data_IF_220894062367
#
_entry.id   IF_220894062367
#
_cell.length_a   1.000
_cell.length_b   1.000
_cell.length_c   1.000
_cell.angle_alpha   90.00
_cell.angle_beta   90.00
_cell.angle_gamma   90.00
#
_symmetry.space_group_name_H-M   'P 1'
#
loop_
_entity.id
_entity.type
_entity.pdbx_description
1 polymer ?
#
# COMPACT_ATOMS: atom_id res chain seq x y z
N UNK A 1 10.83 -5.92 7.55
CA UNK A 1 11.45 -4.88 7.38
C UNK A 1 10.40 -3.51 8.24
N UNK A 2 10.92 -2.92 8.77
CA UNK A 2 10.02 -1.94 8.85
C UNK A 2 10.69 -0.18 9.19
N UNK A 3 10.03 0.83 8.19
CA UNK A 3 10.60 1.69 7.66
C UNK A 3 9.45 3.02 7.80
N UNK A 4 10.15 4.15 8.07
CA UNK A 4 10.17 5.66 7.39
C UNK A 4 10.47 5.90 6.22
N UNK A 5 9.37 6.09 4.67
CA UNK A 5 10.76 6.79 3.56
C UNK A 5 9.74 7.37 2.73
N UNK A 6 10.26 8.06 1.84
CA UNK A 6 9.59 8.98 0.72
C UNK A 6 9.65 8.36 -0.43
N UNK A 7 8.06 8.42 -1.25
CA UNK A 7 8.22 7.97 -2.21
C UNK A 7 9.10 9.07 -3.02
N UNK A 8 9.80 8.65 -3.96
CA UNK A 8 10.66 8.63 -5.00
C UNK A 8 10.49 9.04 -6.73
N UNK A 9 10.08 7.60 -7.02
CA UNK A 9 9.31 7.63 -8.26
C UNK A 9 7.89 6.45 -8.44
N UNK A 10 7.73 5.82 -9.04
CA UNK A 10 6.11 5.39 -9.40
C UNK A 10 6.53 4.83 -10.89
N UNK A 11 6.32 3.68 -10.94
CA UNK A 11 6.03 2.65 -12.30
C UNK A 11 5.26 1.58 -12.24
N UNK A 12 3.98 2.01 -12.85
CA UNK A 12 3.53 0.91 -13.46
C UNK A 12 3.73 -0.42 -14.34
N UNK A 13 3.00 -1.87 -13.59
CA UNK A 13 3.38 -2.63 -14.71
C UNK A 13 2.26 -3.14 -14.85
N UNK A 14 1.50 -3.99 -15.70
CA UNK A 14 0.46 -4.78 -15.71
C UNK A 14 1.39 -6.49 -16.08
N UNK A 15 0.23 -7.30 -15.03
CA UNK A 15 0.50 -9.03 -15.24
C UNK A 15 -0.35 -9.80 -15.36
N UNK A 16 -0.43 -10.65 -16.24
CA UNK A 16 -2.28 -11.46 -16.21
C UNK A 16 -3.57 -10.59 -16.26
N UNK A 17 -3.20 -9.22 -16.63
CA UNK A 17 -4.50 -8.73 -16.35
C UNK A 17 -4.84 -7.76 -14.90
N UNK A 18 -3.67 -7.78 -14.13
CA UNK A 18 -3.58 -7.16 -12.97
C UNK A 18 -2.42 -6.15 -12.92
N UNK A 19 -3.00 -4.86 -12.45
CA UNK A 19 -2.04 -3.68 -12.02
C UNK A 19 -1.30 -3.75 -11.28
N UNK A 20 0.18 -3.62 -11.12
CA UNK A 20 1.02 -3.23 -9.75
C UNK A 20 1.65 -1.77 -10.04
N UNK A 21 1.89 -0.90 -8.90
CA UNK A 21 2.61 -0.27 -9.03
C UNK A 21 3.57 -0.08 -8.39
N UNK A 22 5.18 -0.07 -8.56
CA UNK A 22 6.15 -0.02 -8.05
C UNK A 22 6.86 0.96 -7.66
N UNK A 23 6.97 1.47 -6.31
CA UNK A 23 7.22 2.76 -5.93
C UNK A 23 9.00 2.69 -5.32
N UNK A 24 9.35 4.13 -6.22
CA UNK A 24 10.99 3.96 -5.39
C UNK A 24 10.60 4.57 -3.76
N UNK A 25 11.14 4.18 -3.31
CA UNK A 25 11.18 4.56 -1.69
C UNK A 25 12.32 4.83 -0.95
N UNK A 26 12.95 5.94 -0.84
CA UNK A 26 14.16 6.36 -0.50
C UNK A 26 13.72 6.31 1.22
N UNK A 27 14.39 5.51 2.04
CA UNK A 27 14.34 5.44 3.58
C UNK A 27 15.10 6.03 4.17
N UNK A 28 14.50 6.66 4.68
CA UNK A 28 14.63 7.98 6.03
C UNK A 28 14.66 7.73 7.33
N UNK A 29 13.99 6.34 7.67
CA UNK A 29 14.61 5.90 8.84
C UNK A 29 14.22 4.09 8.88
N UNK A 30 14.54 3.28 9.52
CA UNK A 30 14.60 2.04 10.15
C UNK A 30 14.32 1.76 10.95
N UNK A 31 12.85 1.63 11.32
CA UNK A 31 12.45 1.08 12.63
C UNK A 31 12.67 -0.27 12.99
N UNK A 32 13.24 -1.12 12.30
CA UNK A 32 12.92 -2.29 12.79
C UNK A 32 13.81 -3.07 11.34
N UNK A 33 14.53 -3.96 11.65
CA UNK A 33 15.53 -4.91 10.61
C UNK A 33 16.71 -4.07 10.44
N UNK A 34 17.07 -4.40 8.97
CA UNK A 34 18.67 -3.94 8.77
C UNK A 34 18.46 -2.74 8.52
N UNK A 35 19.76 -1.89 9.35
CA UNK A 35 20.13 -0.48 9.52
C UNK A 35 20.96 0.03 8.39
N UNK A 36 21.60 -0.96 7.32
CA UNK A 36 21.98 -0.21 6.48
C UNK A 36 21.38 -0.21 4.85
N UNK A 37 19.82 -0.44 5.34
CA UNK A 37 18.84 0.33 4.15
C UNK A 37 18.97 1.77 4.44
N UNK A 38 19.62 2.61 5.59
CA UNK A 38 19.43 3.59 5.80
C UNK A 38 20.16 5.01 4.68
N UNK A 39 18.62 5.82 4.27
CA UNK A 39 19.35 6.50 3.14
C UNK A 39 19.21 5.47 1.69
N UNK A 40 19.16 4.75 1.96
CA UNK A 40 19.33 3.72 0.07
C UNK A 40 17.69 3.65 -0.16
N UNK A 41 17.72 3.69 -1.52
CA UNK A 41 16.23 3.51 -2.50
C UNK A 41 16.20 2.35 -2.69
N UNK A 42 14.87 2.06 -2.41
CA UNK A 42 14.50 0.03 -2.13
C UNK A 42 13.19 0.64 -3.61
N UNK A 43 12.77 -0.64 -4.44
CA UNK A 43 11.35 -0.60 -4.45
C UNK A 43 10.43 -1.48 -3.84
N UNK A 44 9.36 -1.11 -3.71
CA UNK A 44 8.39 -1.37 -3.35
C UNK A 44 7.00 -1.23 -3.96
N UNK A 45 6.79 -3.40 -4.22
CA UNK A 45 5.15 -3.10 -4.98
C UNK A 45 4.24 -3.12 -4.28
N UNK A 46 3.63 -2.40 -4.83
CA UNK A 46 1.60 -2.07 -4.41
C UNK A 46 0.81 -2.72 -5.33
N UNK A 47 -0.15 -3.36 -5.19
CA UNK A 47 -1.15 -3.64 -5.81
C UNK A 47 -1.94 -2.63 -6.21
N UNK A 48 -2.51 -2.78 -7.20
CA UNK A 48 -3.10 -1.33 -7.76
C UNK A 48 -2.23 -1.13 -8.68
N UNK A 49 -2.54 0.38 -9.71
CA UNK A 49 -1.92 0.71 -10.96
C UNK A 49 -2.97 1.08 -11.81
N UNK A 50 -2.30 1.79 -12.90
CA UNK A 50 -2.36 2.18 -14.57
C UNK A 50 -3.20 0.93 -15.47
N UNK A 51 -3.74 0.79 -15.73
CA UNK A 51 -4.22 -0.12 -16.63
C UNK A 51 -4.52 0.40 -17.70
N UNK A 52 -5.42 -0.41 -19.05
CA UNK A 52 -5.99 -0.31 -20.03
C UNK A 52 -7.68 -0.72 -19.74
N UNK A 53 -8.40 0.49 -19.96
CA UNK A 53 -9.93 -0.95 -19.85
C UNK A 53 -9.83 -2.16 -20.73
N UNK A 54 -9.48 -2.22 -21.51
CA UNK A 54 -9.67 -3.42 -22.33
C UNK A 54 -8.96 -4.73 -21.67
N UNK A 55 -7.89 -4.39 -20.66
CA UNK A 55 -7.43 -5.36 -19.55
C UNK A 55 -8.10 -5.15 -18.75
N UNK A 56 -8.43 -4.55 -18.23
CA UNK A 56 -9.03 -4.59 -16.62
C UNK A 56 -10.11 -5.44 -16.94
N UNK A 57 -11.43 -4.97 -18.34
CA UNK A 57 -12.49 -6.00 -18.43
C UNK A 57 -11.91 -7.58 -18.74
N UNK A 58 -10.64 -7.49 -19.25
CA UNK A 58 -10.52 -9.29 -19.53
C UNK A 58 -9.78 -9.56 -17.86
N UNK A 59 -9.64 -8.88 -17.05
CA UNK A 59 -9.25 -9.57 -15.86
C UNK A 59 -10.48 -10.09 -14.96
N UNK A 60 -11.50 -9.26 -15.16
CA UNK A 60 -12.66 -9.55 -14.37
C UNK A 60 -13.91 -10.18 -14.73
N UNK A 61 -14.03 -10.65 -15.71
CA UNK A 61 -15.13 -11.40 -16.24
C UNK A 61 -16.32 -10.78 -16.37
N UNK A 62 -16.37 -9.25 -16.68
CA UNK A 62 -17.33 -8.44 -16.59
C UNK A 62 -17.98 -8.43 -18.33
N UNK A 63 -19.44 -9.29 -18.21
CA UNK A 63 -19.95 -8.93 -19.45
C UNK A 63 -19.66 -7.34 -19.99
N UNK A 64 -19.18 -7.18 -20.97
CA UNK A 64 -19.30 -6.08 -21.49
C UNK A 64 -20.10 -6.00 -22.84
N UNK A 65 -21.11 -4.77 -21.71
CA UNK A 65 -22.26 -4.53 -22.78
C UNK A 65 -21.94 -3.34 -23.75
N UNK A 66 -20.78 -3.15 -24.23
CA UNK A 66 -20.48 -2.63 -25.24
C UNK A 66 -19.32 -3.06 -26.07
N UNK A 67 -19.11 -3.36 -27.51
CA UNK A 67 -18.72 -3.85 -28.33
C UNK A 67 -16.98 -3.24 -28.56
N UNK A 68 -17.05 -1.45 -28.12
CA UNK A 68 -16.55 -1.25 -27.67
C UNK A 68 -15.16 -0.72 -27.04
N UNK A 69 -15.68 -1.27 -25.87
CA UNK A 69 -14.80 -1.09 -24.50
C UNK A 69 -13.75 -2.07 -24.53
N UNK A 70 -14.20 -3.03 -25.29
CA UNK A 70 -13.08 -4.50 -25.53
C UNK A 70 -11.77 -4.32 -26.20
N UNK A 71 -11.82 -2.90 -27.08
CA UNK A 71 -10.56 -2.10 -28.03
C UNK A 71 -10.21 -1.46 -27.34
N UNK A 72 -10.79 -0.57 -26.22
CA UNK A 72 -10.29 0.62 -25.79
C UNK A 72 -8.31 0.19 -24.86
N UNK A 73 -7.81 1.61 -25.66
CA UNK A 73 -6.60 1.51 -24.92
C UNK A 73 -6.56 3.08 -24.16
N UNK A 74 -7.66 3.59 -22.93
CA UNK A 74 -7.92 4.67 -22.20
C UNK A 74 -7.63 3.55 -21.11
N UNK A 75 -6.15 4.16 -20.16
CA UNK A 75 -5.52 4.37 -19.14
C UNK A 75 -6.47 4.27 -17.69
N UNK A 76 -6.71 3.37 -17.19
CA UNK A 76 -7.93 4.02 -15.63
C UNK A 76 -6.59 3.48 -14.76
N UNK A 77 -6.52 4.56 -13.51
CA UNK A 77 -6.21 3.55 -12.33
C UNK A 77 -7.02 2.64 -11.33
N UNK A 78 -6.50 1.34 -10.90
CA UNK A 78 -7.57 0.87 -10.20
C UNK A 78 -6.39 0.54 -8.82
N UNK A 79 -7.50 0.62 -7.74
CA UNK A 79 -6.88 0.80 -6.55
C UNK A 79 -7.51 -0.25 -5.69
N UNK A 80 -7.01 -0.66 -4.57
CA UNK A 80 -7.29 -1.51 -3.79
C UNK A 80 -8.22 -0.74 -2.51
N UNK A 81 -9.46 -1.60 -2.33
CA UNK A 81 -10.22 -1.06 -1.35
C UNK A 81 -9.73 -0.97 0.16
N UNK A 82 -9.42 0.12 0.57
CA UNK A 82 -8.43 0.71 2.05
C UNK A 82 -7.23 1.00 1.44
N UNK A 83 -7.01 0.68 -0.02
CA UNK A 83 -5.28 0.52 0.25
C UNK A 83 -4.93 1.60 -1.31
N UNK A 84 -5.03 2.89 -1.21
CA UNK A 84 -4.90 4.19 -2.11
C UNK A 84 -3.52 3.87 -2.54
N UNK A 85 -3.16 3.52 -3.52
CA UNK A 85 -1.87 3.66 -4.33
C UNK A 85 -1.37 5.40 -3.57
N UNK A 86 0.31 4.78 -3.59
CA UNK A 86 1.16 6.51 -3.17
C UNK A 86 1.31 6.85 -4.18
N UNK A 87 1.54 7.96 -3.93
CA UNK A 87 2.00 9.44 -4.65
C UNK A 87 3.44 9.82 -4.72
N UNK A 88 4.12 10.09 -5.60
CA UNK A 88 5.50 10.65 -5.35
C UNK A 88 5.04 12.03 -4.86
N UNK A 89 6.88 12.28 -3.91
CA UNK A 89 6.95 13.20 -2.71
C UNK A 89 6.46 12.67 -1.56
N UNK A 90 5.22 11.64 -0.84
CA UNK A 90 4.46 11.30 -0.07
C UNK A 90 5.23 10.80 0.96
N UNK A 91 5.24 10.97 2.01
CA UNK A 91 6.35 10.08 3.20
C UNK A 91 5.14 8.76 3.61
N UNK A 92 5.61 7.63 3.84
CA UNK A 92 4.69 6.40 4.67
C UNK A 92 5.71 5.95 5.78
N UNK A 93 5.02 5.48 5.98
CA UNK A 93 6.02 4.57 7.28
C UNK A 93 5.16 3.16 6.80
N UNK A 94 5.69 1.88 6.51
CA UNK A 94 5.63 0.42 5.62
C UNK A 94 6.06 -0.43 6.69
N UNK A 95 4.78 -1.70 6.76
CA UNK A 95 5.48 -2.80 7.46
C UNK A 95 6.28 -3.77 6.09
N UNK A 96 7.56 -4.22 5.68
CA UNK A 96 7.72 -4.56 4.61
C UNK A 96 8.34 -6.06 4.66
N UNK A 97 7.73 -7.03 3.40
CA UNK A 97 8.62 -8.22 3.17
C UNK A 97 9.78 -8.31 2.35
N UNK A 98 10.45 -9.31 1.91
CA UNK A 98 11.34 -9.18 0.89
C UNK A 98 10.54 -10.27 -0.26
N UNK A 99 10.51 -9.86 -1.50
CA UNK A 99 9.92 -11.14 -2.85
C UNK A 99 11.21 -11.31 -3.56
N UNK A 100 10.78 -12.59 -3.99
CA UNK A 100 12.01 -13.22 -5.00
C UNK A 100 11.70 -12.47 -6.23
N UNK A 101 12.87 -12.15 -6.52
CA UNK A 101 13.02 -11.35 -8.08
C UNK A 101 12.02 -12.03 -9.01
N UNK A 102 11.61 -11.47 -10.11
CA UNK A 102 10.89 -11.83 -10.80
C UNK A 102 9.29 -12.46 -10.49
N UNK A 103 8.90 -11.70 -9.05
CA UNK A 103 7.68 -11.93 -9.08
C UNK A 103 6.57 -11.21 -9.58
N UNK A 104 5.71 -11.72 -10.32
CA UNK A 104 4.60 -11.07 -11.48
C UNK A 104 5.29 -10.85 -12.70
N UNK A 105 6.58 -11.19 -12.85
CA UNK A 105 7.52 -11.04 -14.21
C UNK A 105 7.78 -9.81 -14.24
N UNK A 106 7.62 -9.09 -12.96
CA UNK A 106 8.49 -7.97 -12.92
C UNK A 106 9.96 -8.11 -12.44
N UNK A 107 11.01 -7.18 -13.10
CA UNK A 107 12.37 -7.53 -13.07
C UNK A 107 12.89 -7.01 -12.12
N UNK A 108 14.10 -7.30 -11.27
CA UNK A 108 14.70 -7.38 -10.39
C UNK A 108 14.06 -7.30 -8.88
N UNK A 109 15.22 -7.20 -7.77
CA UNK A 109 14.17 -7.71 -6.41
C UNK A 109 13.72 -6.43 -6.35
N UNK A 110 12.56 -6.30 -5.06
CA UNK A 110 11.76 -5.45 -4.38
C UNK A 110 11.04 -6.33 -3.28
N UNK A 111 10.58 -5.21 -2.53
CA UNK A 111 9.24 -5.41 -1.03
C UNK A 111 8.04 -5.46 -1.80
N UNK A 112 7.59 -6.08 -0.31
CA UNK A 112 6.25 -5.35 -0.54
C UNK A 112 5.57 -5.21 1.03
N UNK A 113 4.04 -4.54 0.95
CA UNK A 113 3.78 -4.43 2.42
C UNK A 113 3.28 -5.91 3.22
N UNK A 114 4.10 -6.36 4.13
CA UNK A 114 3.70 -7.98 4.59
C UNK A 114 2.13 -8.40 4.91
N UNK A 115 1.27 -7.22 5.33
CA UNK A 115 0.10 -7.48 5.99
C UNK A 115 -0.89 -7.03 4.67
N UNK A 116 -0.77 -7.11 3.45
CA UNK A 116 -1.17 -5.88 2.17
C UNK A 116 -1.61 -4.40 2.97
N UNK A 117 -2.70 -4.29 2.81
CA UNK A 117 -3.25 -2.57 3.08
C UNK A 117 -3.10 -2.34 5.01
N UNK A 118 -2.91 -3.19 5.39
CA UNK A 118 -2.70 -3.08 6.76
C UNK A 118 -0.97 -2.48 7.13
N UNK A 119 -0.49 -2.52 6.26
CA UNK A 119 1.24 -2.88 6.61
C UNK A 119 1.86 -1.30 6.44
N UNK A 120 0.50 0.16 5.43
CA UNK A 120 0.71 0.83 5.09
C UNK A 120 0.05 2.26 5.58
N UNK A 121 1.18 3.29 6.43
CA UNK A 121 0.67 4.05 6.80
C UNK A 121 1.00 5.11 6.08
N UNK A 122 -0.14 6.31 5.78
CA UNK A 122 -0.11 7.67 5.25
C UNK A 122 0.55 8.70 6.20
N UNK A 123 1.23 9.56 6.20
CA UNK A 123 1.36 10.56 6.91
C UNK A 123 0.33 11.73 6.27
N UNK A 124 -0.70 12.05 7.81
CA UNK A 124 -1.39 13.05 7.40
C UNK A 124 -0.79 14.46 7.43
N UNK A 125 -1.25 15.40 7.04
CA UNK A 125 -1.17 16.93 7.40
C UNK A 125 -1.01 17.49 8.79
N UNK A 126 -1.23 16.65 10.61
CA UNK A 126 -0.97 16.80 11.72
C UNK A 126 0.40 16.14 11.75
N UNK A 127 1.12 15.27 10.45
CA UNK A 127 2.43 14.71 10.38
C UNK A 127 2.43 13.43 11.39
N UNK A 128 1.28 12.60 11.88
CA UNK A 128 1.09 11.43 11.95
C UNK A 128 0.71 10.21 10.99
N UNK A 129 1.19 9.21 10.83
CA UNK A 129 0.86 8.13 10.28
C UNK A 129 -0.28 7.13 10.65
N UNK A 130 -1.27 7.10 9.67
CA UNK A 130 -2.46 6.57 10.07
C UNK A 130 -2.74 5.32 8.53
N UNK A 131 -3.39 4.73 8.77
CA UNK A 131 -3.70 3.37 7.95
C UNK A 131 -5.42 4.47 7.13
N UNK A 132 -5.77 3.92 6.10
CA UNK A 132 -6.58 4.03 5.54
C UNK A 132 -8.05 3.01 6.27
N UNK A 133 -8.73 4.01 6.97
CA UNK A 133 -9.92 2.95 7.95
C UNK A 133 -10.54 1.95 6.24
N UNK A 134 -11.26 0.65 7.11
CA UNK A 134 -11.83 0.19 6.50
C UNK A 134 -13.26 0.76 5.96
N UNK A 135 -13.56 0.27 4.62
CA UNK A 135 -15.15 0.90 4.63
C UNK A 135 -16.26 0.14 5.30
N UNK A 136 -17.14 1.61 6.01
CA UNK A 136 -18.21 0.71 6.87
C UNK A 136 -19.37 -0.27 5.90
N UNK A 137 -19.20 -1.36 6.53
CA UNK A 137 -20.44 -2.24 5.69
C UNK A 137 -21.69 -2.05 6.36
N UNK A 138 -22.37 -1.31 5.00
CA UNK A 138 -23.60 -1.21 4.95
C UNK A 138 -24.72 -2.60 5.18
N UNK A 139 -24.64 -3.51 6.21
CA UNK A 139 -26.02 -4.73 6.25
C UNK A 139 -25.57 -5.41 7.43
N UNK A 140 -26.69 -5.60 8.19
CA UNK A 140 -26.87 -6.73 8.73
C UNK A 140 -26.02 -7.20 10.20
N UNK A 141 -26.01 -6.63 11.14
CA UNK A 141 -25.83 -7.00 12.30
C UNK A 141 -27.15 -7.35 13.34
N UNK A 142 -27.63 -8.78 13.14
CA UNK A 142 -28.28 -9.19 14.73
C UNK A 142 -27.51 -8.59 15.27
N UNK A 143 -28.92 -8.28 16.44
CA UNK A 143 -28.73 -7.55 17.69
C UNK A 143 -27.68 -8.22 18.89
N UNK A 144 -26.19 -8.21 18.85
CA UNK A 144 -25.51 -8.26 20.49
C UNK A 144 -24.32 -9.27 19.98
N UNK A 145 -23.54 -8.80 18.56
CA UNK A 145 -22.54 -9.32 18.15
C UNK A 145 -21.74 -7.67 18.24
N UNK A 146 -20.47 -7.36 18.62
CA UNK A 146 -19.36 -6.34 18.08
C UNK A 146 -19.41 -6.58 16.69
N UNK A 147 -19.41 -5.22 16.10
CA UNK A 147 -19.80 -5.51 14.70
C UNK A 147 -18.31 -5.53 14.05
N UNK A 148 -18.41 -6.35 13.23
CA UNK A 148 -16.52 -6.40 12.60
C UNK A 148 -16.36 -4.98 12.10
N UNK A 149 -16.71 -3.85 11.80
CA UNK A 149 -16.00 -2.98 11.95
C UNK A 149 -15.51 -1.98 12.69
N UNK A 150 -16.16 -2.44 13.94
CA UNK A 150 -16.03 -1.58 15.10
C UNK A 150 -14.23 -2.03 15.68
N UNK A 151 -13.89 -4.17 15.45
CA UNK A 151 -13.24 -4.46 16.32
C UNK A 151 -12.17 -3.83 14.84
N UNK A 152 -12.25 -3.56 13.56
CA UNK A 152 -11.22 -3.26 12.44
C UNK A 152 -11.06 -1.54 13.31
N UNK A 153 -11.37 -0.96 13.25
CA UNK A 153 -11.84 -0.01 13.71
C UNK A 153 -10.34 0.62 15.23
N UNK A 154 -10.56 -0.42 16.22
CA UNK A 154 -9.71 -0.87 16.97
C UNK A 154 -8.39 -1.36 16.88
N UNK A 155 -8.17 -2.34 16.25
CA UNK A 155 -7.01 -2.82 15.30
C UNK A 155 -6.26 -1.80 14.59
N UNK A 156 -7.06 -0.64 13.87
CA UNK A 156 -6.13 0.28 13.04
C UNK A 156 -5.96 1.22 14.34
N UNK A 157 -6.39 1.76 14.97
CA UNK A 157 -6.09 2.76 16.11
C UNK A 157 -5.02 1.95 17.03
N UNK A 158 -4.74 1.16 17.23
CA UNK A 158 -3.61 0.24 17.98
C UNK A 158 -2.42 0.07 17.22
N UNK A 159 -2.66 -0.20 16.15
CA UNK A 159 -1.46 0.54 15.16
C UNK A 159 -1.11 1.28 14.58
N UNK A 160 -1.94 2.50 14.65
CA UNK A 160 -1.50 3.61 14.04
C UNK A 160 -0.48 4.40 15.70
N UNK A 161 -1.36 3.87 16.81
CA UNK A 161 -0.59 4.05 17.96
C UNK A 161 0.82 3.35 17.89
N UNK A 162 1.15 2.29 17.67
CA UNK A 162 1.89 1.72 17.70
C UNK A 162 3.22 2.24 16.55
N UNK A 163 2.71 2.91 15.48
CA UNK A 163 3.69 3.17 14.64
C UNK A 163 4.12 4.27 14.89
N UNK A 164 3.60 5.05 15.47
CA UNK A 164 3.90 6.74 15.38
C UNK A 164 4.78 6.48 16.95
N UNK A 165 4.27 5.67 17.68
CA UNK A 165 4.97 5.53 19.04
C UNK A 165 6.48 5.21 18.55
N UNK A 166 6.71 4.23 17.90
CA UNK A 166 7.95 3.62 16.92
C UNK A 166 8.78 4.82 16.33
N UNK A 167 8.11 5.24 15.74
CA UNK A 167 8.88 6.88 14.72
C UNK A 167 9.31 8.07 15.93
N UNK A 168 8.67 7.79 17.30
CA UNK A 168 8.68 9.13 17.64
C UNK A 168 9.88 8.52 18.88
N UNK A 169 9.75 6.91 19.19
CA UNK A 169 11.06 7.00 19.97
C UNK A 169 12.51 6.38 19.24
N UNK A 170 12.41 6.34 18.19
CA UNK A 170 13.59 6.49 17.18
C UNK A 170 14.12 7.99 17.40
N UNK A 171 13.23 9.24 17.42
CA UNK A 171 13.87 10.84 17.38
C UNK A 171 14.20 10.89 18.99
N UNK A 172 13.76 10.76 19.93
CA UNK A 172 13.93 10.48 21.43
C UNK A 172 15.81 10.12 21.96
N UNK A 173 15.65 9.14 21.34
CA UNK A 173 17.40 8.27 21.54
C UNK A 173 18.31 8.87 20.46
N UNK A 174 18.03 10.06 20.09
CA UNK A 174 19.12 10.70 19.07
C UNK A 174 19.36 12.13 19.48
N UNK A 175 18.77 12.77 20.52
CA UNK A 175 18.62 13.44 21.68
C UNK A 175 19.72 13.62 22.59
N UNK A 176 20.10 12.26 22.86
CA UNK A 176 21.26 11.90 23.66
C UNK A 176 22.70 11.98 23.59
#
# INVERSE_FOLDING_TARGET
>A
MTIEGKITGLESYVFKNRPYTIAAVTINKVLHGDKSQLNKTIRVMFLGGNITRKEMLAAANYPSNSSDDSNSEEIVTVEEENNRLPKAGERLAMVLSKLPAGTNNIPGKFWSPAFAYKSVFFRNSNGEYKRIPEAKSIGGGFRGSTSTNQLNQEDDEKMNNGMNALINKDVLHKVR
#
